data_IF_807992261469
#
_entry.id   IF_807992261469
#
_cell.length_a   1.000
_cell.length_b   1.000
_cell.length_c   1.000
_cell.angle_alpha   90.00
_cell.angle_beta   90.00
_cell.angle_gamma   90.00
#
_symmetry.space_group_name_H-M   'P 1'
#
loop_
_entity.id
_entity.type
_entity.pdbx_description
1 polymer ?
#
# COMPACT_ATOMS: atom_id res chain seq x y z
N UNK A 1 -12.45 11.71 1.35
CA UNK A 1 -10.90 11.19 1.90
C UNK A 1 -9.89 12.29 2.18
N UNK A 2 -9.11 11.60 3.58
CA UNK A 2 -7.98 12.57 3.51
C UNK A 2 -6.86 12.53 2.47
N UNK A 3 -6.16 13.62 2.01
CA UNK A 3 -5.31 13.63 1.17
C UNK A 3 -4.13 12.28 1.30
N UNK A 4 -3.70 12.24 2.90
CA UNK A 4 -2.75 11.04 2.80
C UNK A 4 -3.26 9.55 2.49
N UNK A 5 -4.94 9.35 2.90
CA UNK A 5 -5.78 7.94 2.27
C UNK A 5 -5.72 7.62 0.97
N UNK A 6 -6.11 8.89 0.37
CA UNK A 6 -5.62 8.92 -1.37
C UNK A 6 -4.86 8.72 -2.09
N UNK A 7 -3.32 9.48 -1.20
CA UNK A 7 -1.78 9.07 -1.68
C UNK A 7 -1.49 7.74 -0.97
N UNK A 8 -2.23 7.13 -0.03
CA UNK A 8 -2.33 5.36 0.57
C UNK A 8 -2.25 4.65 -0.67
N UNK A 9 -3.93 4.74 -1.20
CA UNK A 9 -4.39 4.22 -1.88
C UNK A 9 -3.83 3.90 -3.49
N UNK A 10 -2.88 5.11 -3.92
CA UNK A 10 -2.42 5.41 -4.90
C UNK A 10 -0.99 4.64 -5.15
N UNK A 11 -0.95 4.46 -3.67
CA UNK A 11 0.98 3.50 -3.60
C UNK A 11 0.33 1.92 -3.61
N UNK A 12 -0.78 1.44 -3.02
CA UNK A 12 -1.09 0.25 -2.89
C UNK A 12 -1.96 0.06 -4.46
N UNK A 13 -2.33 0.90 -5.27
CA UNK A 13 -2.89 0.22 -6.60
C UNK A 13 -1.84 0.32 -7.62
N UNK A 14 -0.80 0.88 -7.21
CA UNK A 14 0.72 1.10 -7.68
C UNK A 14 1.09 -0.11 -7.78
N UNK A 15 1.26 -0.88 -6.74
CA UNK A 15 2.02 -1.69 -6.25
C UNK A 15 1.08 -2.85 -6.81
N UNK A 16 0.10 -2.68 -6.79
CA UNK A 16 -0.80 -4.14 -7.27
C UNK A 16 -0.78 -4.20 -8.77
N UNK A 17 -0.93 -3.03 -9.77
CA UNK A 17 -0.57 -3.18 -10.90
C UNK A 17 1.15 -3.80 -11.20
N UNK A 18 1.96 -3.03 -10.92
CA UNK A 18 3.41 -3.79 -10.65
C UNK A 18 3.25 -4.90 -10.81
N UNK A 19 2.64 -5.57 -9.24
CA UNK A 19 2.93 -6.99 -8.85
C UNK A 19 2.08 -7.52 -10.01
N UNK A 20 0.95 -7.52 -10.88
CA UNK A 20 0.16 -7.97 -11.70
C UNK A 20 0.38 -8.08 -12.77
N UNK A 21 1.54 -7.37 -13.45
CA UNK A 21 2.26 -6.98 -14.87
C UNK A 21 3.31 -8.50 -14.46
N UNK A 22 3.79 -8.27 -13.15
CA UNK A 22 5.14 -9.34 -13.28
C UNK A 22 4.62 -10.91 -13.10
N UNK A 23 3.21 -10.76 -12.42
CA UNK A 23 2.47 -12.10 -11.95
C UNK A 23 2.17 -12.51 -13.35
N UNK A 24 1.57 -11.77 -14.04
CA UNK A 24 0.95 -12.09 -15.30
C UNK A 24 2.07 -12.75 -16.62
N UNK A 25 3.13 -12.29 -16.30
CA UNK A 25 4.49 -11.92 -17.36
C UNK A 25 5.02 -13.81 -17.03
N UNK A 26 5.26 -14.02 -15.24
CA UNK A 26 5.63 -15.05 -15.34
C UNK A 26 4.70 -16.41 -14.95
N UNK A 27 3.26 -16.19 -15.42
CA UNK A 27 2.26 -17.15 -15.69
C UNK A 27 1.77 -17.59 -14.18
N UNK A 28 2.51 -17.31 -12.78
CA UNK A 28 2.33 -17.62 -11.53
C UNK A 28 1.87 -16.50 -10.34
N UNK A 29 0.50 -17.16 -9.80
CA UNK A 29 -0.28 -16.94 -8.77
C UNK A 29 0.84 -16.43 -7.65
N UNK A 30 2.47 -17.78 -7.09
CA UNK A 30 2.90 -17.26 -5.89
C UNK A 30 3.87 -16.06 -6.66
N UNK A 31 4.59 -15.86 -7.60
CA UNK A 31 5.03 -14.41 -8.02
C UNK A 31 4.31 -13.04 -8.08
N UNK A 32 3.18 -13.22 -8.14
CA UNK A 32 2.41 -12.68 -7.82
C UNK A 32 2.45 -11.52 -6.99
N UNK A 33 1.69 -12.62 -5.61
CA UNK A 33 1.85 -12.63 -4.29
C UNK A 33 3.15 -12.30 -3.67
N UNK A 34 4.28 -13.15 -3.69
CA UNK A 34 5.52 -12.43 -3.48
C UNK A 34 5.88 -11.15 -3.50
N UNK A 35 5.44 -10.56 -4.83
CA UNK A 35 6.11 -9.28 -5.25
C UNK A 35 5.35 -8.36 -5.36
N UNK A 36 3.84 -8.46 -4.60
CA UNK A 36 2.82 -7.67 -4.29
C UNK A 36 3.30 -7.46 -2.63
N UNK A 37 3.43 -8.40 -1.71
CA UNK A 37 4.08 -8.25 -1.23
C UNK A 37 5.40 -7.47 -1.12
N UNK A 38 6.18 -7.66 -1.37
CA UNK A 38 7.51 -6.83 -1.07
C UNK A 38 7.68 -5.93 -1.74
N UNK A 39 6.64 -5.04 -2.68
CA UNK A 39 6.16 -3.79 -2.79
C UNK A 39 5.73 -3.14 -1.75
N UNK A 40 4.50 -4.11 -1.32
CA UNK A 40 3.90 -3.32 -0.12
C UNK A 40 4.84 -2.79 1.07
N UNK A 41 5.71 -3.74 1.73
CA UNK A 41 6.27 -3.83 2.90
C UNK A 41 7.77 -3.16 2.48
N UNK A 42 7.67 -2.72 1.23
CA UNK A 42 8.85 -1.74 1.37
C UNK A 42 8.22 -0.68 0.94
N UNK A 43 7.17 -0.21 0.30
CA UNK A 43 6.31 1.07 0.56
C UNK A 43 5.92 1.19 1.86
N UNK A 44 5.67 0.44 2.77
CA UNK A 44 5.33 0.76 4.29
C UNK A 44 6.95 1.08 5.04
N UNK A 45 8.20 0.31 4.63
CA UNK A 45 9.42 0.37 5.52
C UNK A 45 10.07 1.80 5.07
N UNK A 46 10.04 2.29 3.57
CA UNK A 46 10.58 3.95 3.28
C UNK A 46 9.60 5.18 3.82
N UNK A 47 8.35 4.54 4.68
CA UNK A 47 7.46 5.26 5.29
C UNK A 47 6.51 5.83 4.12
N UNK A 48 6.30 5.94 3.07
CA UNK A 48 5.58 6.42 1.53
C UNK A 48 4.18 6.17 2.11
N UNK A 49 3.82 4.60 2.76
CA UNK A 49 2.82 4.39 3.01
C UNK A 49 2.99 4.87 4.54
N UNK A 50 2.15 5.69 5.17
CA UNK A 50 1.73 6.49 6.41
C UNK A 50 0.85 5.46 7.26
N UNK A 51 1.08 4.11 7.93
CA UNK A 51 0.23 3.84 8.78
C UNK A 51 0.16 4.38 10.11
N UNK A 52 -0.91 5.82 9.87
CA UNK A 52 -1.52 6.90 10.90
C UNK A 52 -2.13 5.85 12.15
N UNK A 53 -1.13 5.31 12.90
CA UNK A 53 -1.45 4.43 14.46
C UNK A 53 -2.51 5.98 14.93
N UNK A 54 -2.70 7.10 14.79
CA UNK A 54 -2.84 7.72 15.59
C UNK A 54 -4.46 8.67 15.00
N UNK A 55 -5.77 8.11 15.08
CA UNK A 55 -6.33 9.24 14.79
C UNK A 55 -7.52 8.21 16.21
N UNK A 56 -7.23 7.66 16.97
CA UNK A 56 -7.94 7.66 18.32
C UNK A 56 -7.19 8.88 19.50
N UNK A 57 -8.64 9.46 19.53
CA UNK A 57 -8.14 11.10 20.32
C UNK A 57 -7.47 12.12 19.82
N UNK A 58 -8.93 12.47 18.76
CA UNK A 58 -8.96 13.95 19.03
C UNK A 58 -10.66 14.35 18.99
N UNK A 59 -11.34 13.88 19.94
CA UNK A 59 -12.81 14.22 20.97
C UNK A 59 -12.41 15.84 21.19
N UNK A 60 -11.89 16.44 19.76
CA UNK A 60 -12.09 17.86 20.36
C UNK A 60 -13.17 18.59 20.70
N UNK A 61 -13.33 18.30 22.17
CA UNK A 61 -14.65 19.84 22.74
C UNK A 61 -14.13 21.11 21.93
N UNK A 62 -15.39 21.77 21.14
CA UNK A 62 -15.78 22.72 21.26
C UNK A 62 -17.43 22.76 20.51
#
# INVERSE_FOLDING_TARGET
>A
MSARHKLNAAYLHGSLVIAGIIGAASQSYLVFGITFAVLLIGNIQCGDIRLNRHQSLRTRRK
#
